data_IF_076945583458
#
_entry.id   IF_076945583458
#
_cell.length_a   1.000
_cell.length_b   1.000
_cell.length_c   1.000
_cell.angle_alpha   90.00
_cell.angle_beta   90.00
_cell.angle_gamma   90.00
#
_symmetry.space_group_name_H-M   'P 1'
#
loop_
_entity.id
_entity.type
_entity.pdbx_description
1 polymer ?
#
# COMPACT_ATOMS: atom_id res chain seq x y z
N UNK A 1 18.49 -24.96 27.51
CA UNK A 1 17.11 -24.16 27.88
C UNK A 1 16.86 -22.99 27.08
N UNK A 2 15.44 -23.05 26.79
CA UNK A 2 15.03 -22.41 25.46
C UNK A 2 14.09 -21.20 26.47
N UNK A 3 14.90 -20.17 26.34
CA UNK A 3 14.11 -18.63 27.19
C UNK A 3 12.66 -18.46 26.51
N UNK A 4 12.07 -18.69 27.61
CA UNK A 4 10.47 -18.54 27.38
C UNK A 4 10.02 -16.74 26.86
N UNK A 5 9.48 -16.21 25.81
CA UNK A 5 8.81 -15.20 25.63
C UNK A 5 8.27 -14.43 27.02
N UNK A 6 8.15 -13.33 27.01
CA UNK A 6 7.65 -12.12 27.93
C UNK A 6 5.90 -12.50 27.77
N UNK A 7 5.34 -13.05 28.86
CA UNK A 7 3.48 -12.72 28.68
C UNK A 7 3.46 -11.49 28.63
N UNK A 8 2.25 -11.02 26.87
CA UNK A 8 1.89 -9.91 27.77
C UNK A 8 1.67 -9.07 26.79
N UNK A 9 0.76 -9.39 25.65
CA UNK A 9 0.51 -7.89 24.73
C UNK A 9 -0.69 -8.58 24.05
N UNK A 10 -2.08 -8.20 24.19
CA UNK A 10 -2.81 -8.57 23.75
C UNK A 10 -3.46 -8.13 22.33
N UNK A 11 -4.40 -8.60 22.12
CA UNK A 11 -5.08 -9.05 20.38
C UNK A 11 -4.83 -7.54 19.48
N UNK A 12 -4.71 -6.44 20.36
CA UNK A 12 -5.47 -4.99 19.92
C UNK A 12 -3.80 -3.48 20.26
N UNK A 13 -2.76 -3.99 19.04
CA UNK A 13 -2.01 -2.87 18.71
C UNK A 13 -0.74 -3.58 17.75
N UNK A 14 -1.68 -3.71 16.29
CA UNK A 14 -0.60 -3.80 15.27
C UNK A 14 -1.10 -2.53 14.01
N UNK A 15 -1.00 -1.21 13.94
CA UNK A 15 -0.89 -0.52 12.91
C UNK A 15 0.18 0.13 13.11
N UNK A 16 0.63 0.05 11.52
CA UNK A 16 1.85 0.42 11.15
C UNK A 16 1.69 1.57 9.79
N UNK A 17 1.78 2.97 10.13
CA UNK A 17 1.59 4.26 9.63
C UNK A 17 2.81 4.43 9.05
N UNK A 18 3.15 4.03 7.78
CA UNK A 18 4.30 4.25 6.86
C UNK A 18 4.18 5.53 6.61
N UNK A 19 5.14 6.74 6.97
CA UNK A 19 5.27 8.18 6.70
C UNK A 19 7.16 7.65 6.04
N UNK A 20 7.31 7.88 4.82
CA UNK A 20 8.98 7.92 4.01
C UNK A 20 8.93 8.97 4.24
N UNK A 21 10.00 9.41 4.93
CA UNK A 21 10.49 10.90 4.88
C UNK A 21 12.01 10.57 4.36
N UNK A 22 12.38 11.44 3.53
CA UNK A 22 13.97 10.85 2.66
C UNK A 22 15.03 10.88 3.86
N UNK A 23 15.67 9.88 3.79
CA UNK A 23 17.07 9.15 4.16
C UNK A 23 17.18 7.92 3.33
N UNK A 24 18.33 7.98 2.20
CA UNK A 24 18.21 6.88 1.75
C UNK A 24 18.51 5.68 2.91
N UNK A 25 17.68 4.72 2.56
CA UNK A 25 17.86 3.29 2.61
C UNK A 25 16.70 2.56 2.34
N UNK A 26 16.45 3.21 0.99
CA UNK A 26 15.80 2.64 -0.57
C UNK A 26 17.10 1.68 -0.48
N UNK A 27 16.84 0.16 -0.30
CA UNK A 27 17.31 -0.76 -1.26
C UNK A 27 16.60 -0.40 -2.56
N UNK A 28 17.55 0.07 -3.50
CA UNK A 28 17.00 0.93 -4.47
C UNK A 28 16.46 0.04 -5.87
N UNK A 29 16.00 0.30 -7.05
CA UNK A 29 16.03 -0.39 -8.04
C UNK A 29 16.30 -1.78 -7.83
N UNK A 30 17.59 -1.91 -7.27
CA UNK A 30 18.14 -3.45 -7.33
C UNK A 30 16.91 -4.30 -6.22
N UNK A 31 16.61 -3.45 -5.31
CA UNK A 31 15.62 -4.66 -4.39
C UNK A 31 14.75 -5.93 -5.40
N UNK A 32 14.36 -5.91 -6.76
CA UNK A 32 13.17 -5.96 -7.40
C UNK A 32 14.22 -7.10 -8.48
N UNK A 33 15.14 -6.98 -8.68
CA UNK A 33 16.04 -7.70 -9.67
C UNK A 33 16.24 -8.77 -8.88
N UNK A 34 16.48 -9.24 -7.58
CA UNK A 34 16.70 -10.00 -6.45
C UNK A 34 15.39 -11.15 -6.60
N UNK A 35 14.29 -10.71 -7.33
CA UNK A 35 13.27 -11.80 -7.52
C UNK A 35 13.47 -12.59 -8.88
N UNK A 36 15.31 -12.42 -10.02
CA UNK A 36 15.23 -13.45 -10.48
C UNK A 36 16.49 -13.95 -9.68
N UNK A 37 17.08 -13.85 -8.82
CA UNK A 37 18.47 -14.50 -7.82
C UNK A 37 18.10 -14.99 -6.30
N UNK A 38 17.26 -15.97 -6.00
CA UNK A 38 17.07 -16.22 -5.06
C UNK A 38 17.97 -16.35 -3.87
N UNK A 39 19.30 -16.92 -4.38
CA UNK A 39 20.73 -16.92 -3.40
C UNK A 39 21.19 -15.61 -2.75
N UNK A 40 20.86 -14.65 -3.54
CA UNK A 40 21.35 -13.59 -3.15
C UNK A 40 20.98 -13.27 -1.84
N UNK A 41 19.62 -13.73 -2.42
CA UNK A 41 18.50 -12.53 -0.95
C UNK A 41 19.21 -13.23 0.43
N UNK A 42 18.88 -14.67 0.23
CA UNK A 42 19.48 -15.32 1.52
C UNK A 42 20.70 -14.57 2.42
N UNK A 43 22.13 -14.77 1.38
CA UNK A 43 23.15 -14.02 2.21
C UNK A 43 23.07 -12.95 2.44
N UNK A 44 22.31 -11.74 1.78
CA UNK A 44 22.61 -10.47 2.30
C UNK A 44 21.23 -10.22 3.75
N UNK A 45 20.26 -11.13 3.65
CA UNK A 45 19.46 -11.00 4.65
C UNK A 45 20.13 -11.67 5.94
N UNK A 46 20.64 -12.80 5.78
CA UNK A 46 21.53 -13.15 7.07
C UNK A 46 22.49 -12.52 7.50
N UNK A 47 22.76 -11.83 6.49
CA UNK A 47 24.19 -10.61 7.35
C UNK A 47 23.56 -9.54 7.88
N UNK A 48 22.77 -8.91 7.53
CA UNK A 48 21.88 -8.41 8.22
C UNK A 48 21.06 -8.45 9.11
N UNK A 49 20.46 -9.44 9.45
CA UNK A 49 19.81 -10.17 10.57
C UNK A 49 20.33 -9.82 11.64
N UNK A 50 21.78 -11.19 11.69
CA UNK A 50 22.60 -11.25 12.47
C UNK A 50 23.46 -9.88 13.36
N UNK A 51 23.34 -8.77 12.92
CA UNK A 51 23.59 -7.72 13.00
C UNK A 51 22.50 -6.54 13.73
N UNK A 52 21.38 -6.87 13.73
CA UNK A 52 20.65 -5.87 14.53
C UNK A 52 19.59 -6.76 15.94
N UNK A 53 19.52 -5.86 17.01
CA UNK A 53 18.59 -6.65 18.01
C UNK A 53 16.93 -6.56 17.54
N UNK A 54 16.92 -5.93 16.88
CA UNK A 54 15.42 -5.67 16.31
C UNK A 54 14.77 -6.18 15.81
N UNK A 55 13.45 -6.65 15.60
CA UNK A 55 12.87 -7.52 14.83
C UNK A 55 12.80 -7.14 13.46
N UNK A 56 12.99 -7.67 12.20
CA UNK A 56 13.56 -7.15 10.86
C UNK A 56 12.24 -7.79 10.12
N UNK A 57 11.71 -7.32 9.11
CA UNK A 57 10.22 -7.31 8.62
C UNK A 57 10.73 -7.58 6.90
N UNK A 58 10.66 -8.54 6.03
CA UNK A 58 10.51 -8.29 4.63
C UNK A 58 9.03 -8.02 4.16
N UNK A 59 9.34 -7.29 2.32
CA UNK A 59 7.87 -6.84 1.80
C UNK A 59 8.51 -7.39 0.56
N UNK A 60 7.63 -8.22 -0.29
CA UNK A 60 7.51 -8.94 -1.48
C UNK A 60 6.44 -8.71 -2.27
N UNK A 61 6.43 -8.91 -3.42
CA UNK A 61 5.56 -9.17 -4.71
C UNK A 61 5.73 -10.78 -4.94
N UNK A 62 4.64 -11.08 -5.90
CA UNK A 62 4.02 -12.57 -5.73
C UNK A 62 5.68 -12.97 -6.84
N UNK A 63 6.29 -12.12 -7.50
CA UNK A 63 7.26 -12.73 -8.42
C UNK A 63 7.47 -11.74 -9.34
N UNK A 64 8.25 -11.82 -10.72
CA UNK A 64 8.93 -10.91 -11.29
C UNK A 64 7.61 -10.93 -12.86
N UNK A 65 7.26 -11.78 -13.32
CA UNK A 65 6.34 -11.77 -14.07
C UNK A 65 4.96 -13.09 -13.78
N UNK A 66 4.09 -12.40 -14.52
CA UNK A 66 3.17 -13.71 -14.25
C UNK A 66 3.16 -15.00 -14.25
N UNK A 67 4.26 -15.31 -15.35
CA UNK A 67 4.86 -16.31 -15.68
C UNK A 67 5.63 -17.21 -14.55
N UNK A 68 6.27 -16.11 -14.43
CA UNK A 68 7.46 -16.70 -13.37
C UNK A 68 6.77 -16.27 -11.37
N UNK A 69 6.11 -16.69 -10.83
CA UNK A 69 6.22 -16.25 -9.46
C UNK A 69 6.52 -16.88 -8.79
N UNK A 70 7.91 -16.75 -8.07
CA UNK A 70 8.35 -17.05 -7.14
C UNK A 70 8.56 -17.08 -5.53
N UNK A 71 6.91 -16.32 -5.26
CA UNK A 71 6.89 -15.70 -4.18
C UNK A 71 7.11 -16.58 -2.79
N UNK A 72 6.52 -17.98 -3.11
CA UNK A 72 6.46 -19.35 -2.13
C UNK A 72 7.50 -19.72 -2.10
N UNK A 73 9.07 -19.41 -2.56
CA UNK A 73 10.50 -19.96 -2.75
C UNK A 73 11.12 -18.99 -1.79
N UNK A 74 10.59 -17.40 -2.20
CA UNK A 74 11.42 -16.02 -1.58
C UNK A 74 10.75 -16.22 -0.30
N UNK A 75 9.82 -16.74 0.57
CA UNK A 75 8.93 -16.45 2.00
C UNK A 75 9.75 -18.08 2.51
N UNK A 76 9.95 -18.92 1.78
CA UNK A 76 11.08 -20.30 2.89
C UNK A 76 12.21 -19.43 2.86
N UNK A 77 12.50 -19.05 2.52
CA UNK A 77 14.27 -18.30 2.02
C UNK A 77 14.16 -17.25 3.87
N UNK A 78 13.12 -16.86 3.36
CA UNK A 78 13.15 -15.36 4.23
C UNK A 78 12.73 -15.81 5.67
N UNK A 79 12.02 -16.68 6.34
CA UNK A 79 11.56 -17.48 7.26
C UNK A 79 13.02 -18.12 7.79
N UNK A 80 13.94 -19.16 7.01
CA UNK A 80 14.86 -19.93 7.35
C UNK A 80 16.45 -18.50 7.41
N UNK A 81 16.03 -17.28 6.81
CA UNK A 81 16.90 -16.23 7.43
C UNK A 81 16.44 -15.58 8.50
N UNK A 82 15.57 -16.41 9.55
CA UNK A 82 15.01 -15.42 10.81
C UNK A 82 14.04 -13.94 10.56
N UNK A 83 13.85 -13.58 9.49
CA UNK A 83 12.76 -12.67 9.26
C UNK A 83 11.51 -12.67 10.13
N UNK A 84 11.09 -11.80 10.68
CA UNK A 84 10.24 -12.15 11.99
C UNK A 84 8.52 -11.70 11.41
N UNK A 85 8.59 -10.96 10.18
CA UNK A 85 7.40 -10.86 9.31
C UNK A 85 7.41 -10.78 7.88
N UNK A 86 6.49 -11.62 7.46
CA UNK A 86 6.36 -11.28 5.48
C UNK A 86 5.13 -10.26 5.14
N UNK A 87 5.71 -9.08 4.53
CA UNK A 87 4.01 -8.41 3.53
C UNK A 87 4.22 -8.91 2.21
N UNK A 88 3.08 -9.77 1.74
CA UNK A 88 3.41 -9.61 0.54
C UNK A 88 2.11 -9.13 -0.48
N UNK A 89 2.56 -8.44 -1.34
CA UNK A 89 1.76 -7.37 -2.58
C UNK A 89 1.39 -8.38 -3.52
N UNK A 90 0.08 -9.34 -3.90
CA UNK A 90 -0.55 -9.93 -4.73
C UNK A 90 -0.36 -9.28 -5.99
N UNK A 91 0.64 -8.52 -6.55
CA UNK A 91 0.58 -8.69 -8.12
C UNK A 91 2.67 -8.71 -8.15
N UNK A 92 2.62 -9.35 -9.48
CA UNK A 92 4.01 -9.66 -9.73
C UNK A 92 4.89 -8.19 -10.23
N UNK A 93 5.80 -7.75 -10.26
CA UNK A 93 6.64 -6.28 -10.57
C UNK A 93 6.39 -6.47 -11.87
N UNK A 94 6.22 -6.87 -13.05
CA UNK A 94 5.49 -6.82 -14.22
C UNK A 94 4.32 -6.22 -14.45
N UNK A 95 3.64 -6.13 -13.71
CA UNK A 95 2.18 -6.10 -13.36
C UNK A 95 1.88 -4.66 -12.97
N UNK A 96 3.51 -3.99 -12.31
CA UNK A 96 3.35 -2.20 -11.74
C UNK A 96 2.27 -2.73 -11.13
N UNK A 97 1.64 -1.47 -11.28
CA UNK A 97 -0.21 -1.11 -10.79
C UNK A 97 -1.82 -1.26 -11.39
N UNK A 98 -1.19 -2.10 -13.17
CA UNK A 98 -2.15 -2.72 -13.86
C UNK A 98 -2.84 -3.80 -13.00
N UNK A 99 -3.83 -3.79 -13.75
CA UNK A 99 -4.61 -5.37 -13.27
C UNK A 99 -5.14 -5.35 -11.86
N UNK A 100 -5.34 -6.17 -10.93
CA UNK A 100 -5.50 -6.63 -9.99
C UNK A 100 -5.02 -7.59 -9.43
N UNK A 101 -4.73 -7.14 -7.63
CA UNK A 101 -3.86 -7.97 -7.13
C UNK A 101 -4.76 -9.21 -6.97
N UNK A 102 -4.12 -10.61 -7.04
CA UNK A 102 -4.21 -11.62 -6.61
C UNK A 102 -4.05 -12.40 -5.19
N UNK A 103 -4.30 -12.95 -4.65
CA UNK A 103 -4.29 -13.50 -3.04
C UNK A 103 -3.81 -14.67 -2.84
N UNK A 104 -4.30 -15.80 -4.32
CA UNK A 104 -3.83 -16.76 -4.20
C UNK A 104 -2.13 -17.20 -3.79
N UNK A 105 -1.39 -16.34 -4.22
CA UNK A 105 0.25 -16.44 -3.98
C UNK A 105 0.26 -16.80 -2.45
N UNK A 106 -0.36 -15.23 -1.92
CA UNK A 106 -0.29 -15.12 -0.58
C UNK A 106 -1.18 -16.27 0.29
N UNK A 107 -2.01 -16.50 -0.17
CA UNK A 107 -3.28 -17.82 0.70
C UNK A 107 -1.46 -19.21 0.54
N UNK A 108 -1.19 -19.17 -0.30
CA UNK A 108 -0.09 -20.55 -0.68
C UNK A 108 1.21 -19.88 0.27
N UNK A 109 1.46 -18.86 0.38
CA UNK A 109 2.57 -18.70 1.16
C UNK A 109 2.43 -18.88 2.72
N UNK A 110 0.67 -18.25 3.23
CA UNK A 110 0.61 -18.13 4.46
C UNK A 110 0.64 -20.29 4.92
N UNK A 111 -0.02 -21.13 4.11
CA UNK A 111 0.05 -22.61 4.17
C UNK A 111 1.53 -22.85 4.83
N UNK A 112 2.54 -21.86 3.94
CA UNK A 112 4.07 -23.13 4.13
C UNK A 112 4.91 -22.52 4.75
N UNK A 113 4.88 -20.97 5.39
CA UNK A 113 5.51 -20.37 6.31
C UNK A 113 4.77 -20.11 7.77
N UNK A 114 5.54 -20.11 8.73
CA UNK A 114 4.86 -19.99 10.42
C UNK A 114 5.43 -18.56 10.51
N UNK A 115 6.14 -17.54 10.07
CA UNK A 115 6.03 -16.64 10.83
C UNK A 115 4.90 -16.04 10.37
N UNK A 116 4.08 -14.89 10.89
CA UNK A 116 3.51 -13.29 10.15
C UNK A 116 3.61 -13.16 8.90
N UNK A 117 2.38 -13.61 8.33
CA UNK A 117 2.02 -12.88 6.94
C UNK A 117 1.20 -11.71 6.81
N UNK A 118 1.21 -10.68 6.27
CA UNK A 118 0.69 -9.50 6.02
C UNK A 118 0.16 -9.38 4.53
N UNK A 119 -1.14 -9.32 4.01
CA UNK A 119 -1.55 -9.55 3.04
C UNK A 119 -1.90 -8.02 2.23
N UNK A 120 -1.36 -7.48 0.85
CA UNK A 120 -1.32 -6.53 0.51
C UNK A 120 -2.10 -6.53 -0.62
N UNK A 121 -2.41 -5.17 -1.07
CA UNK A 121 -3.23 -5.24 -2.67
C UNK A 121 -4.20 -5.02 -2.79
N UNK A 122 -4.74 -3.96 -3.13
CA UNK A 122 -6.40 -3.62 -3.40
C UNK A 122 -6.97 -3.73 -2.54
N UNK A 123 -6.92 -3.57 -1.32
CA UNK A 123 -7.67 -3.18 -0.14
C UNK A 123 -8.15 -2.10 0.09
N UNK A 124 -9.24 -1.54 -0.02
CA UNK A 124 -9.80 -0.01 -0.29
C UNK A 124 -10.42 -0.21 0.76
N UNK A 125 -11.54 -0.64 1.52
CA UNK A 125 -12.94 -1.07 2.14
C UNK A 125 -12.88 -1.74 3.59
N UNK A 126 -13.32 -2.02 4.49
CA UNK A 126 -13.48 -2.94 5.09
C UNK A 126 -13.84 -4.55 5.40
N UNK A 127 -14.84 -4.56 4.14
CA UNK A 127 -15.60 -5.34 3.38
C UNK A 127 -14.56 -6.06 2.52
N UNK A 128 -13.24 -4.95 1.67
CA UNK A 128 -12.44 -6.25 1.01
C UNK A 128 -10.95 -6.25 2.34
N UNK A 129 -10.91 -5.60 3.48
CA UNK A 129 -9.89 -5.98 4.48
C UNK A 129 -10.59 -7.66 4.56
N UNK A 130 -11.82 -7.59 4.62
CA UNK A 130 -12.26 -8.69 5.65
C UNK A 130 -12.49 -9.67 4.75
N UNK A 131 -12.73 -9.98 3.00
CA UNK A 131 -12.78 -11.16 2.48
C UNK A 131 -11.01 -11.40 1.75
N UNK A 132 -10.80 -10.58 2.09
CA UNK A 132 -9.09 -10.60 1.92
C UNK A 132 -8.24 -11.53 2.60
N UNK A 133 -8.87 -11.59 4.17
CA UNK A 133 -8.55 -12.05 5.67
C UNK A 133 -8.88 -13.12 5.57
N UNK A 134 -10.19 -13.88 5.27
CA UNK A 134 -11.08 -14.44 5.18
C UNK A 134 -10.63 -15.75 3.92
N UNK A 135 -10.13 -15.15 2.96
CA UNK A 135 -9.60 -16.11 1.94
C UNK A 135 -8.22 -16.54 1.93
N UNK A 136 -7.11 -15.47 2.45
CA UNK A 136 -5.91 -15.68 2.49
C UNK A 136 -5.30 -16.60 3.78
N UNK A 137 -5.97 -16.38 5.15
CA UNK A 137 -5.65 -16.64 6.14
C UNK A 137 -4.77 -16.14 6.79
N UNK A 138 -4.02 -15.06 6.18
CA UNK A 138 -3.21 -13.83 6.45
C UNK A 138 -3.33 -13.24 7.75
N UNK A 139 -2.28 -12.60 8.25
CA UNK A 139 -2.60 -12.68 10.13
C UNK A 139 -2.44 -10.66 10.10
N UNK A 140 -2.62 -10.16 9.21
CA UNK A 140 -2.93 -9.21 9.10
C UNK A 140 -2.81 -8.72 7.29
N UNK A 141 -3.96 -7.01 7.19
CA UNK A 141 -4.07 -6.83 6.06
C UNK A 141 -2.80 -4.96 5.94
N UNK A 142 -2.16 -4.94 4.97
CA UNK A 142 -1.37 -3.32 4.55
C UNK A 142 -2.32 -3.31 3.90
N UNK A 143 -2.85 -1.81 3.97
CA UNK A 143 -3.44 -0.99 3.14
C UNK A 143 -2.53 0.65 3.06
N UNK A 144 -2.55 0.53 1.42
CA UNK A 144 -1.63 1.66 1.18
C UNK A 144 -2.47 2.96 0.34
N UNK A 145 -2.46 2.59 -1.05
CA UNK A 145 -3.79 3.65 -1.83
C UNK A 145 -4.58 3.92 -1.31
N UNK A 146 -5.67 3.29 -0.68
CA UNK A 146 -6.77 3.69 -0.06
C UNK A 146 -6.86 4.11 1.28
N UNK A 147 -6.03 4.16 1.58
CA UNK A 147 -6.02 5.44 2.84
C UNK A 147 -5.16 7.00 2.09
N UNK A 148 -5.22 6.93 1.07
CA UNK A 148 -4.89 8.32 0.54
C UNK A 148 -6.22 8.95 0.21
N UNK A 149 -6.25 10.08 1.01
CA UNK A 149 -7.56 11.13 1.17
C UNK A 149 -8.43 10.39 2.11
N UNK A 150 -8.15 9.26 2.91
CA UNK A 150 -9.14 8.39 3.82
C UNK A 150 -8.44 7.79 5.09
N UNK A 151 -7.67 8.50 5.53
CA UNK A 151 -6.76 7.84 6.68
C UNK A 151 -7.58 7.05 7.72
N UNK A 152 -8.86 7.55 8.16
CA UNK A 152 -9.67 7.00 8.65
C UNK A 152 -10.38 5.34 8.29
N UNK A 153 -9.81 5.02 7.17
CA UNK A 153 -9.75 3.53 6.82
C UNK A 153 -9.29 2.55 7.51
N UNK A 154 -8.56 2.68 8.63
CA UNK A 154 -7.82 1.91 9.14
C UNK A 154 -8.12 1.72 10.53
N UNK A 155 -9.39 2.52 11.38
CA UNK A 155 -10.44 2.81 12.09
C UNK A 155 -11.79 2.16 11.63
N UNK A 156 -11.99 2.23 10.03
CA UNK A 156 -13.45 1.60 9.81
C UNK A 156 -13.10 0.00 9.61
N UNK A 157 -11.77 -0.34 9.18
CA UNK A 157 -11.60 -1.73 9.43
C UNK A 157 -11.33 -2.35 10.41
N UNK A 158 -10.87 -1.84 11.23
CA UNK A 158 -10.52 -1.95 12.84
C UNK A 158 -11.80 -2.90 13.06
N UNK A 159 -12.76 -1.74 13.31
CA UNK A 159 -14.36 -1.75 13.74
C UNK A 159 -15.05 -2.61 13.24
N UNK A 160 -14.85 -2.79 11.93
CA UNK A 160 -15.87 -3.95 10.92
C UNK A 160 -15.13 -5.37 11.27
N UNK A 161 -13.52 -5.10 11.57
CA UNK A 161 -13.55 -6.78 12.03
C UNK A 161 -13.34 -7.09 13.67
N UNK A 162 -13.66 -6.11 14.70
CA UNK A 162 -14.20 -6.42 15.86
C UNK A 162 -15.66 -6.75 16.49
N UNK A 163 -16.26 -6.07 15.89
CA UNK A 163 -17.77 -5.49 16.18
C UNK A 163 -18.85 -5.40 15.42
N UNK A 164 -18.09 -6.23 14.29
CA UNK A 164 -18.84 -6.25 12.43
C UNK A 164 -20.37 -4.76 12.23
N UNK A 165 -20.13 -4.14 12.84
CA UNK A 165 -20.41 -2.61 12.69
C UNK A 165 -19.80 -1.99 11.28
N UNK A 166 -20.76 -1.11 10.50
CA UNK A 166 -20.20 -0.57 9.74
C UNK A 166 -20.01 1.27 10.68
N UNK A 167 -18.58 1.49 10.83
CA UNK A 167 -18.65 2.64 11.42
C UNK A 167 -18.07 4.00 10.25
N UNK A 168 -19.79 4.92 10.06
CA UNK A 168 -19.55 6.45 9.38
C UNK A 168 -18.71 7.24 10.29
N UNK A 169 -17.68 7.78 10.43
CA UNK A 169 -17.10 9.21 10.60
C UNK A 169 -17.96 10.08 10.45
N UNK A 170 -18.32 10.79 11.81
CA UNK A 170 -19.01 12.12 11.55
C UNK A 170 -18.66 13.15 10.48
N UNK A 171 -19.09 14.19 9.84
CA UNK A 171 -17.98 15.02 9.17
C UNK A 171 -17.57 15.86 9.76
N UNK A 172 -17.88 16.41 11.14
CA UNK A 172 -16.95 17.04 12.12
C UNK A 172 -15.33 16.65 12.18
N UNK A 173 -15.80 15.12 12.81
CA UNK A 173 -14.38 13.96 12.90
C UNK A 173 -13.22 14.24 11.38
N UNK A 174 -13.93 14.00 10.47
CA UNK A 174 -13.29 13.98 9.35
C UNK A 174 -12.90 15.87 9.04
N UNK A 175 -13.16 16.41 9.22
CA UNK A 175 -13.10 17.68 9.39
C UNK A 175 -11.69 18.15 9.92
N UNK A 176 -11.82 17.72 11.62
CA UNK A 176 -10.94 17.91 12.22
C UNK A 176 -9.39 17.02 11.89
N UNK A 177 -9.41 15.87 11.60
CA UNK A 177 -8.97 15.05 10.98
C UNK A 177 -7.98 15.52 9.98
N UNK A 178 -8.45 16.26 8.68
CA UNK A 178 -7.57 16.81 8.18
C UNK A 178 -6.97 18.30 7.84
N UNK A 179 -7.90 19.05 9.16
CA UNK A 179 -7.21 20.42 9.51
C UNK A 179 -6.13 19.78 10.51
N UNK A 180 -6.09 18.89 11.57
CA UNK A 180 -5.13 18.45 12.02
C UNK A 180 -3.99 17.82 11.93
N UNK A 181 -3.83 17.22 10.37
CA UNK A 181 -3.17 16.97 9.52
C UNK A 181 -2.29 18.31 8.39
N UNK A 182 -3.39 19.14 7.81
CA UNK A 182 -2.13 20.33 8.10
C UNK A 182 -1.30 20.68 8.74
N UNK A 183 -2.32 21.03 9.90
CA UNK A 183 -0.74 21.52 11.28
C UNK A 183 0.09 20.53 11.36
N UNK A 184 -0.19 19.27 10.98
CA UNK A 184 1.03 18.80 11.64
C UNK A 184 1.91 18.74 9.86
N UNK A 185 1.72 18.90 9.56
CA UNK A 185 2.61 19.15 7.77
C UNK A 185 3.22 20.42 8.05
N UNK A 186 2.96 21.63 8.77
CA UNK A 186 3.83 22.52 9.47
C UNK A 186 4.44 22.84 9.86
N UNK A 187 4.32 22.11 10.95
CA UNK A 187 4.81 21.83 12.04
C UNK A 187 6.16 21.19 12.19
N UNK A 188 6.05 20.13 10.67
CA UNK A 188 7.31 19.07 10.67
C UNK A 188 7.98 19.52 9.59
N UNK A 189 7.34 20.26 8.54
CA UNK A 189 8.05 20.59 7.24
C UNK A 189 8.48 22.04 7.29
N UNK A 190 7.85 22.85 8.31
CA UNK A 190 7.76 24.53 8.66
C UNK A 190 7.21 25.02 7.26
N UNK A 191 6.51 26.05 7.17
CA UNK A 191 5.35 26.56 6.76
C UNK A 191 5.70 26.24 4.84
N UNK A 192 6.97 27.09 4.33
CA UNK A 192 7.06 26.78 2.83
C UNK A 192 6.95 25.40 2.32
N UNK A 193 7.58 24.86 2.73
CA UNK A 193 7.75 23.11 2.34
C UNK A 193 6.48 21.96 2.90
N UNK A 194 5.57 22.88 4.37
CA UNK A 194 4.30 22.01 4.34
C UNK A 194 3.25 22.42 3.62
N UNK A 195 3.16 23.54 3.27
CA UNK A 195 2.29 24.07 2.40
C UNK A 195 2.28 23.02 0.95
N UNK A 196 3.24 23.36 0.93
CA UNK A 196 3.58 22.40 -0.80
C UNK A 196 3.27 21.33 -0.61
N UNK A 197 3.49 20.49 0.36
CA UNK A 197 3.08 19.03 0.68
C UNK A 197 1.79 18.96 1.17
N UNK A 198 0.38 20.12 1.32
CA UNK A 198 -0.28 20.12 1.74
C UNK A 198 -1.37 19.55 0.43
N UNK A 199 -1.11 20.48 -0.41
CA UNK A 199 -2.02 20.49 -1.83
C UNK A 199 -2.29 19.13 -2.48
N UNK A 200 -0.63 17.97 -2.58
CA UNK A 200 -1.24 16.78 -2.35
C UNK A 200 -1.94 15.93 -1.46
N UNK A 201 -2.11 16.44 -0.73
CA UNK A 201 -2.64 15.77 0.53
C UNK A 201 -4.26 16.28 -0.10
N UNK A 202 -4.58 17.30 -0.19
CA UNK A 202 -6.14 18.08 -0.15
C UNK A 202 -6.48 17.75 -1.76
N UNK A 203 -5.62 17.71 -2.37
CA UNK A 203 -6.15 16.66 -3.71
C UNK A 203 -6.82 15.39 -3.71
N UNK A 204 -6.02 14.69 -2.43
CA UNK A 204 -6.44 13.10 -1.96
C UNK A 204 -7.47 13.38 -1.03
N UNK A 205 -8.13 13.95 -0.52
CA UNK A 205 -8.86 13.82 -0.02
C UNK A 205 -9.94 14.70 -1.02
N UNK A 206 -9.98 15.69 -1.91
CA UNK A 206 -11.02 15.91 -2.36
C UNK A 206 -11.45 15.43 -3.25
N UNK A 207 -10.91 13.83 -4.05
CA UNK A 207 -10.67 13.61 -4.49
C UNK A 207 -12.24 12.61 -5.44
N UNK A 208 -12.94 12.75 -4.51
CA UNK A 208 -14.32 11.90 -5.13
C UNK A 208 -15.18 13.01 -4.61
N UNK A 209 -14.97 14.13 -3.98
CA UNK A 209 -15.77 15.34 -3.53
C UNK A 209 -16.44 16.18 -4.90
N UNK A 210 -17.46 16.01 -5.21
CA UNK A 210 -19.04 16.90 -6.01
C UNK A 210 -18.48 18.36 -5.28
N UNK A 211 -18.36 19.21 -6.90
CA UNK A 211 -17.68 20.42 -6.41
C UNK A 211 -17.00 21.33 -5.90
N UNK A 212 -15.56 20.10 -6.02
CA UNK A 212 -14.51 20.16 -4.98
C UNK A 212 -13.57 21.20 -6.30
N UNK A 213 -13.94 21.11 -7.67
CA UNK A 213 -12.80 21.80 -8.65
C UNK A 213 -12.40 23.14 -8.22
N UNK A 214 -13.22 24.00 -8.01
CA UNK A 214 -12.81 25.60 -7.46
C UNK A 214 -11.89 25.34 -6.35
N UNK A 215 -11.88 24.44 -5.26
CA UNK A 215 -11.08 24.43 -4.05
C UNK A 215 -9.65 23.84 -4.49
N UNK A 216 -10.22 22.66 -5.44
CA UNK A 216 -8.70 22.29 -5.86
C UNK A 216 -7.78 23.09 -6.65
N UNK A 217 -8.38 24.01 -6.97
CA UNK A 217 -7.27 24.76 -8.42
C UNK A 217 -6.75 26.03 -7.63
N UNK A 218 -7.76 26.58 -6.28
CA UNK A 218 -7.47 27.77 -5.72
C UNK A 218 -6.51 27.30 -4.68
N UNK A 219 -6.72 25.70 -3.90
CA UNK A 219 -5.54 25.65 -2.91
C UNK A 219 -3.98 25.06 -3.69
N UNK A 220 -4.10 24.51 -4.62
CA UNK A 220 -2.67 24.57 -5.38
C UNK A 220 -1.80 25.54 -5.40
N UNK A 221 -2.33 27.03 -5.44
CA UNK A 221 -1.14 28.63 -5.68
C UNK A 221 -1.23 28.75 -4.38
N UNK A 222 -2.25 28.54 -3.07
CA UNK A 222 -1.80 29.32 -2.11
C UNK A 222 -0.45 28.84 -1.23
N UNK A 223 0.15 30.08 -0.98
CA UNK A 223 1.55 29.94 -0.54
C UNK A 223 1.74 30.32 1.18
N UNK A 224 0.64 30.14 1.68
CA UNK A 224 1.01 30.33 3.02
C UNK A 224 0.20 29.26 3.97
N UNK A 225 0.66 29.00 5.08
CA UNK A 225 -0.82 28.12 5.84
C UNK A 225 -2.12 28.21 6.12
N UNK A 226 -1.84 29.64 7.11
CA UNK A 226 -3.61 30.37 7.34
C UNK A 226 -4.43 30.17 5.62
N UNK A 227 -3.45 30.77 5.03
CA UNK A 227 -4.81 31.00 3.42
C UNK A 227 -5.16 29.61 3.35
N UNK A 228 -4.21 28.25 3.38
CA UNK A 228 -4.53 27.44 3.38
C UNK A 228 -5.38 26.19 4.23
N UNK A 229 -5.57 26.29 5.87
CA UNK A 229 -6.29 26.06 6.36
C UNK A 229 -7.81 27.09 6.33
N UNK A 230 -7.60 27.89 6.21
CA UNK A 230 -9.13 28.97 6.22
C UNK A 230 -9.62 28.53 4.92
N UNK A 231 -9.09 28.08 3.29
CA UNK A 231 -10.07 27.37 2.50
C UNK A 231 -10.51 26.56 2.20
N UNK A 232 -9.35 25.57 3.30
CA UNK A 232 -9.69 24.14 3.69
C UNK A 232 -11.28 23.96 4.71
N UNK A 233 -11.02 25.26 5.84
CA UNK A 233 -11.96 25.17 6.54
C UNK A 233 -13.57 25.74 5.94
N UNK A 234 -13.47 26.75 4.53
CA UNK A 234 -14.55 27.30 4.00
C UNK A 234 -15.22 26.24 2.79
N UNK A 235 -14.41 25.18 2.73
CA UNK A 235 -14.71 24.30 1.52
C UNK A 235 -15.64 23.38 2.51
N UNK A 236 -14.80 22.43 3.85
CA UNK A 236 -15.22 21.50 4.73
C UNK A 236 -16.72 21.99 5.14
N UNK A 237 -16.94 23.47 5.61
CA UNK A 237 -17.94 23.86 5.93
C UNK A 237 -19.62 24.23 5.31
N UNK A 238 -18.68 23.72 3.54
CA UNK A 238 -19.98 23.66 2.44
C UNK A 238 -20.21 22.60 1.67
N UNK A 239 -19.73 21.62 2.25
CA UNK A 239 -20.05 19.80 2.13
C UNK A 239 -21.51 19.56 2.69
N UNK A 240 -22.14 18.84 1.71
CA UNK A 240 -23.33 18.82 1.80
C UNK A 240 -23.28 16.89 3.28
N UNK A 241 -24.22 17.44 3.85
CA UNK A 241 -23.96 15.88 4.75
C UNK A 241 -24.22 14.32 4.14
N UNK A 242 -24.31 14.28 3.14
CA UNK A 242 -24.58 12.93 2.15
C UNK A 242 -23.51 13.22 1.11
N UNK A 243 -22.66 13.84 0.99
CA UNK A 243 -22.00 13.58 -0.40
C UNK A 243 -20.45 13.09 0.08
N UNK A 244 -19.96 12.21 0.98
CA UNK A 244 -19.00 12.00 1.79
C UNK A 244 -18.19 11.10 1.30
N UNK A 245 -17.21 11.74 0.78
CA UNK A 245 -15.98 11.18 0.55
C UNK A 245 -15.97 9.37 -0.28
N UNK A 246 -16.59 9.00 -0.71
CA UNK A 246 -16.79 7.98 -0.90
C UNK A 246 -16.41 7.48 -2.20
N UNK A 247 -15.34 7.39 -2.40
CA UNK A 247 -14.49 6.91 -3.50
C UNK A 247 -14.42 5.32 -2.76
N UNK A 248 -14.94 4.74 -4.65
CA UNK A 248 -14.26 3.24 -4.88
C UNK A 248 -13.06 3.97 -5.56
N UNK A 249 -11.89 2.82 -5.41
CA UNK A 249 -11.16 3.29 -6.33
C UNK A 249 -10.85 3.34 -7.78
N UNK A 250 -10.76 4.46 -8.40
CA UNK A 250 -11.45 5.02 -9.76
C UNK A 250 -10.20 4.00 -10.67
N UNK A 251 -9.92 2.66 -10.69
CA UNK A 251 -9.34 1.87 -11.63
C UNK A 251 -9.84 0.53 -11.59
N UNK A 252 -10.94 0.06 -11.03
CA UNK A 252 -11.84 -1.35 -11.29
C UNK A 252 -11.74 -1.07 -12.87
N UNK A 253 -12.85 -0.02 -12.89
CA UNK A 253 -13.29 -0.22 -14.68
C UNK A 253 -12.05 0.51 -15.46
N UNK A 254 -11.16 1.62 -15.11
CA UNK A 254 -10.31 2.72 -16.41
C UNK A 254 -9.28 1.81 -16.19
N UNK A 255 -8.60 0.21 -15.39
CA UNK A 255 -7.56 -0.84 -15.91
C UNK A 255 -8.33 -1.37 -16.87
N UNK A 256 -8.98 -2.09 -16.63
CA UNK A 256 -9.83 -2.78 -17.64
C UNK A 256 -9.91 -2.29 -19.57
N UNK A 257 -10.46 -0.92 -19.40
CA UNK A 257 -9.76 -0.44 -20.71
C UNK A 257 -8.43 -0.09 -21.53
N UNK A 258 -8.13 0.58 -20.54
CA UNK A 258 -6.67 0.50 -20.86
C UNK A 258 -5.85 -0.83 -20.69
N UNK A 259 -6.27 -2.38 -20.23
CA UNK A 259 -5.46 -3.27 -20.27
C UNK A 259 -6.15 -3.77 -21.61
N UNK A 260 -7.46 -3.39 -21.77
CA UNK A 260 -8.49 -3.81 -23.10
C UNK A 260 -7.90 -3.55 -24.65
N UNK A 261 -7.22 -1.67 -24.82
CA UNK A 261 -6.71 -1.48 -25.44
C UNK A 261 -5.11 -1.23 -25.85
N UNK A 262 -4.13 -2.14 -24.33
CA UNK A 262 -3.18 -2.64 -24.67
C UNK A 262 -2.90 -4.03 -25.18
N UNK A 263 -4.30 -4.74 -24.44
CA UNK A 263 -4.38 -6.04 -25.27
C UNK A 263 -4.29 -6.51 -26.85
N UNK A 264 -5.55 -5.12 -27.21
CA UNK A 264 -5.33 -5.15 -28.63
C UNK A 264 -4.06 -4.43 -29.09
N UNK A 265 -3.42 -3.41 -28.77
CA UNK A 265 -2.47 -2.60 -29.41
C UNK A 265 -1.11 -4.15 -29.34
N UNK A 266 -1.46 -4.63 -28.49
CA UNK A 266 0.00 -5.89 -28.99
C UNK A 266 -0.80 -7.16 -29.53
N UNK A 267 -2.03 -7.43 -29.75
CA UNK A 267 -2.33 -8.00 -31.14
C UNK A 267 -2.46 -7.95 -32.15
N UNK A 268 -1.88 -6.19 -32.85
CA UNK A 268 -1.61 -5.46 -33.84
C UNK A 268 -0.25 -5.23 -33.96
N UNK A 269 0.17 -5.14 -32.74
CA UNK A 269 1.78 -5.04 -32.90
C UNK A 269 2.97 -6.75 -32.72
N UNK A 270 2.21 -7.89 -32.86
CA UNK A 270 2.40 -9.32 -33.41
C UNK A 270 2.78 -9.48 -34.87
N UNK A 271 2.41 -8.70 -35.31
CA UNK A 271 2.49 -8.55 -36.75
C UNK A 271 4.10 -7.86 -37.20
N UNK A 272 4.92 -7.15 -36.46
CA UNK A 272 5.99 -6.48 -37.08
C UNK A 272 7.20 -6.47 -35.70
N UNK A 273 8.22 -7.03 -35.47
CA UNK A 273 9.34 -7.75 -34.45
C UNK A 273 9.94 -6.48 -33.76
N UNK A 274 10.07 -6.97 -32.54
CA UNK A 274 10.63 -6.75 -31.72
C UNK A 274 10.46 -5.09 -30.52
N UNK A 275 10.32 -5.52 -29.48
CA UNK A 275 10.72 -4.61 -28.13
C UNK A 275 9.45 -4.69 -27.11
N UNK A 276 8.86 -5.36 -26.53
CA UNK A 276 7.92 -5.12 -25.26
C UNK A 276 8.90 -5.92 -24.33
N UNK A 277 8.88 -5.30 -22.74
CA UNK A 277 9.15 -6.14 -21.34
C UNK A 277 8.69 -7.56 -20.97
N UNK A 278 9.24 -8.32 -21.75
CA UNK A 278 9.48 -10.22 -21.89
C UNK A 278 9.68 -10.46 -20.77
N UNK A 279 9.40 -12.01 -19.92
CA UNK A 279 9.28 -12.72 -19.22
C UNK A 279 11.07 -12.27 -19.33
N UNK A 280 11.74 -12.36 -19.14
CA UNK A 280 13.30 -12.85 -19.41
C UNK A 280 13.54 -14.79 -18.66
N UNK A 281 13.14 -15.46 -19.84
CA UNK A 281 14.01 -16.60 -18.63
C UNK A 281 15.14 -17.04 -19.29
N UNK A 282 15.81 -17.25 -18.22
CA UNK A 282 17.50 -17.48 -17.69
C UNK A 282 17.45 -18.97 -18.12
N UNK A 283 17.52 -19.13 -19.57
CA UNK A 283 17.86 -20.41 -19.56
C UNK A 283 19.27 -20.72 -19.15
N UNK A 284 19.38 -21.51 -18.44
CA UNK A 284 20.74 -22.43 -17.90
C UNK A 284 21.76 -22.45 -18.39
N UNK A 285 22.93 -21.82 -18.65
CA UNK A 285 23.92 -21.86 -18.88
C UNK A 285 24.57 -23.81 -17.91
N UNK A 286 24.97 -24.34 -18.77
CA UNK A 286 25.94 -25.55 -18.31
C UNK A 286 27.55 -24.86 -17.65
#
# INVERSE_FOLDING_TARGET
MRPSLPKGLGPTSWISIWAVRRRRFVVDWRAQRYCEIPTWYAAFSINFLARVAVPVTLKIRTGWCPESRNGTEIARIAENCGVAALTVHGRTRACRFAGHAEYDTIRKIKKIVSIPVIANGDIDSPAKAKSVLDYTSADAVMIGRGARGKPWIFTQINSHLTNKSHVELPLISVRDIILSHLDSLYSFYGEFTGVRVGRKHLTWYTQCQGGAHDFRQRVVRVETAREQLELTRLFLEKIPHKDIFECGHPRGERGDQIDEQQKNAQKEKGKDGKGSGSCWTTKNAA
#
